data_IF_112167368274
#
_entry.id   IF_112167368274
#
_cell.length_a   1.000
_cell.length_b   1.000
_cell.length_c   1.000
_cell.angle_alpha   90.00
_cell.angle_beta   90.00
_cell.angle_gamma   90.00
#
_symmetry.space_group_name_H-M   'P 1'
#
loop_
_entity.id
_entity.type
_entity.pdbx_description
1 polymer ?
#
# COMPACT_ATOMS: atom_id res chain seq x y z
N UNK A 1 -25.98 12.19 -3.02
CA UNK A 1 -24.65 11.28 -3.27
C UNK A 1 -24.82 10.07 -4.09
N UNK A 2 -24.32 9.43 -5.29
CA UNK A 2 -24.57 8.70 -5.98
C UNK A 2 -24.16 7.11 -4.98
N UNK A 3 -24.41 6.27 -5.40
CA UNK A 3 -24.50 4.98 -4.83
C UNK A 3 -23.68 3.98 -5.89
N UNK A 4 -22.67 3.40 -5.92
CA UNK A 4 -21.88 2.67 -7.07
C UNK A 4 -21.73 1.66 -7.06
N UNK A 5 -22.80 0.52 -7.34
CA UNK A 5 -22.21 -0.76 -7.26
C UNK A 5 -21.76 -2.06 -8.17
N UNK A 6 -20.51 -1.97 -8.37
CA UNK A 6 -19.89 -2.65 -9.80
C UNK A 6 -20.08 -4.42 -9.07
N UNK A 7 -20.96 -5.13 -10.31
CA UNK A 7 -20.70 -6.29 -9.91
C UNK A 7 -20.90 -7.33 -11.24
N UNK A 8 -20.27 -8.46 -10.67
CA UNK A 8 -19.78 -9.48 -11.88
C UNK A 8 -20.76 -10.37 -12.60
N UNK A 9 -21.06 -11.22 -10.98
CA UNK A 9 -22.01 -12.05 -11.60
C UNK A 9 -23.19 -11.54 -9.84
N UNK A 10 -24.19 -10.87 -10.52
CA UNK A 10 -25.88 -10.82 -9.62
C UNK A 10 -26.11 -11.98 -8.98
N UNK A 11 -26.36 -12.17 -7.81
CA UNK A 11 -26.73 -13.23 -6.77
C UNK A 11 -28.21 -12.73 -6.68
N UNK A 12 -28.95 -13.60 -5.75
CA UNK A 12 -29.78 -12.75 -4.88
C UNK A 12 -29.86 -11.36 -4.36
N UNK A 13 -28.82 -11.46 -3.23
CA UNK A 13 -28.50 -10.38 -2.51
C UNK A 13 -29.03 -9.14 -3.26
N UNK A 14 -27.85 -8.80 -4.34
CA UNK A 14 -27.54 -7.58 -5.13
C UNK A 14 -29.30 -6.89 -5.34
N UNK A 15 -30.33 -7.79 -5.53
CA UNK A 15 -31.43 -7.20 -6.22
C UNK A 15 -32.28 -7.16 -4.40
N UNK A 16 -31.85 -7.48 -3.50
CA UNK A 16 -32.47 -7.18 -2.05
C UNK A 16 -31.47 -6.13 -1.82
N UNK A 17 -30.20 -5.83 -1.79
CA UNK A 17 -29.84 -4.89 -1.40
C UNK A 17 -30.11 -3.47 -2.24
N UNK A 18 -30.25 -3.41 -3.29
CA UNK A 18 -30.60 -2.24 -4.73
C UNK A 18 -32.50 -1.92 -3.97
N UNK A 19 -33.48 -3.41 -3.36
CA UNK A 19 -34.39 -2.74 -3.17
C UNK A 19 -34.62 -1.95 -1.75
N UNK A 20 -33.86 -2.62 -1.06
CA UNK A 20 -33.76 -1.87 0.52
C UNK A 20 -33.23 -0.22 0.30
N UNK A 21 -32.20 -0.41 -0.44
CA UNK A 21 -31.61 1.09 -0.87
C UNK A 21 -32.27 2.22 -1.22
N UNK A 22 -33.33 1.58 -2.31
CA UNK A 22 -34.49 2.35 -2.89
C UNK A 22 -35.28 2.64 -1.60
N UNK A 23 -35.45 1.65 -1.20
CA UNK A 23 -36.89 2.35 0.59
C UNK A 23 -36.22 2.93 1.45
N UNK A 24 -34.43 2.98 1.47
CA UNK A 24 -34.28 4.07 2.42
C UNK A 24 -33.77 5.15 1.82
N UNK A 25 -33.99 5.71 0.77
CA UNK A 25 -32.93 6.70 0.19
C UNK A 25 -33.52 6.99 -1.30
N UNK A 26 -33.47 8.61 -1.21
CA UNK A 26 -33.77 8.84 -2.79
C UNK A 26 -32.44 9.48 -3.32
N UNK A 27 -31.24 8.77 -3.05
CA UNK A 27 -30.18 9.16 -3.92
C UNK A 27 -29.70 7.97 -5.04
N UNK A 28 -29.32 8.54 -6.50
CA UNK A 28 -29.70 7.54 -7.70
C UNK A 28 -28.77 6.72 -7.08
N UNK A 29 -29.25 5.28 -7.78
CA UNK A 29 -27.94 4.31 -7.73
C UNK A 29 -28.03 3.17 -8.93
N UNK A 30 -26.34 3.32 -9.10
CA UNK A 30 -25.94 2.91 -10.30
C UNK A 30 -25.22 1.60 -10.03
N UNK A 31 -25.66 0.38 -11.09
CA UNK A 31 -25.36 -0.54 -11.04
C UNK A 31 -24.55 -1.07 -11.72
N UNK A 32 -22.87 -1.06 -12.12
CA UNK A 32 -22.65 -1.57 -13.34
C UNK A 32 -22.08 -3.05 -13.75
N UNK A 33 -23.01 -4.03 -13.95
CA UNK A 33 -22.49 -5.07 -14.77
C UNK A 33 -21.16 -5.13 -15.66
N UNK A 34 -20.26 -6.45 -15.10
CA UNK A 34 -19.15 -6.60 -15.24
C UNK A 34 -19.29 -7.61 -16.40
N UNK A 35 -19.47 -7.69 -16.88
CA UNK A 35 -19.86 -8.75 -18.29
C UNK A 35 -20.65 -9.85 -17.53
N UNK A 36 -21.56 -10.10 -16.89
CA UNK A 36 -22.22 -11.52 -16.49
C UNK A 36 -22.59 -11.71 -17.64
N UNK A 37 -23.00 -13.12 -17.22
CA UNK A 37 -23.32 -14.56 -17.98
C UNK A 37 -24.82 -14.27 -18.27
N UNK A 38 -25.17 -14.34 -19.65
CA UNK A 38 -26.47 -14.12 -20.21
C UNK A 38 -27.63 -14.55 -19.10
N UNK A 39 -27.36 -15.88 -18.70
CA UNK A 39 -28.34 -16.81 -17.65
C UNK A 39 -28.95 -16.33 -16.65
N UNK A 40 -28.43 -15.26 -16.35
CA UNK A 40 -28.50 -14.20 -15.05
C UNK A 40 -29.38 -13.24 -15.76
N UNK A 41 -30.02 -12.85 -16.65
CA UNK A 41 -30.56 -11.85 -17.09
C UNK A 41 -32.14 -11.47 -16.72
N UNK A 42 -32.71 -12.60 -15.81
CA UNK A 42 -33.42 -12.75 -15.10
C UNK A 42 -33.22 -11.55 -13.82
N UNK A 43 -32.37 -11.84 -13.32
CA UNK A 43 -31.83 -10.95 -11.96
C UNK A 43 -31.39 -9.25 -12.05
N UNK A 44 -31.10 -9.15 -13.29
CA UNK A 44 -31.16 -7.95 -13.68
C UNK A 44 -32.37 -7.17 -14.13
N UNK A 45 -33.63 -7.70 -14.56
CA UNK A 45 -34.77 -7.12 -14.77
C UNK A 45 -35.18 -6.53 -13.36
N UNK A 46 -35.07 -6.94 -12.16
CA UNK A 46 -35.41 -7.10 -10.73
C UNK A 46 -34.39 -5.68 -10.37
N UNK A 47 -33.53 -5.34 -10.82
CA UNK A 47 -32.66 -4.42 -10.62
C UNK A 47 -32.73 -3.22 -11.27
N UNK A 48 -33.31 -3.47 -12.65
CA UNK A 48 -33.11 -2.48 -13.39
C UNK A 48 -35.04 -1.59 -13.34
N UNK A 49 -35.67 -2.10 -12.57
CA UNK A 49 -36.92 -1.18 -11.53
C UNK A 49 -36.36 0.11 -10.65
N UNK A 50 -35.45 -0.38 -10.01
CA UNK A 50 -34.69 0.48 -8.70
C UNK A 50 -33.40 1.28 -8.82
N UNK A 51 -32.49 0.71 -9.99
CA UNK A 51 -31.19 1.38 -10.59
C UNK A 51 -31.01 1.58 -11.80
N UNK A 52 -30.11 2.59 -12.36
CA UNK A 52 -29.44 2.43 -13.69
C UNK A 52 -28.67 1.43 -13.65
N UNK A 53 -28.77 0.71 -14.92
CA UNK A 53 -27.70 -0.48 -14.98
C UNK A 53 -26.99 -0.11 -16.25
N UNK A 54 -25.47 -0.26 -16.33
CA UNK A 54 -24.39 -0.13 -16.82
C UNK A 54 -24.17 -1.50 -17.40
N UNK A 55 -23.35 -1.63 -18.65
CA UNK A 55 -23.40 -3.13 -19.14
C UNK A 55 -22.09 -2.87 -19.60
N UNK A 56 -20.98 -3.97 -19.47
CA UNK A 56 -20.16 -4.29 -20.06
C UNK A 56 -20.28 -5.44 -21.45
N UNK A 57 -19.72 -5.35 -22.32
CA UNK A 57 -19.91 -6.74 -23.21
C UNK A 57 -19.08 -7.76 -22.90
N UNK A 58 -17.39 -7.42 -22.16
CA UNK A 58 -17.00 -8.97 -21.26
C UNK A 58 -16.49 -8.41 -19.77
N UNK A 59 -16.09 -9.33 -18.86
CA UNK A 59 -15.30 -9.06 -17.74
C UNK A 59 -14.15 -8.10 -18.18
N UNK A 60 -14.25 -7.06 -17.47
CA UNK A 60 -13.37 -6.07 -17.21
C UNK A 60 -12.21 -5.75 -16.19
N UNK A 61 -13.44 -6.16 -15.17
CA UNK A 61 -12.41 -6.10 -13.87
C UNK A 61 -13.29 -4.93 -13.20
N UNK A 62 -13.29 -5.51 -11.72
CA UNK A 62 -13.58 -4.36 -10.90
C UNK A 62 -13.31 -2.70 -10.91
N UNK A 63 -11.90 -2.18 -10.69
CA UNK A 63 -11.38 -0.80 -11.56
C UNK A 63 -12.08 -0.30 -12.62
N UNK A 64 -12.20 -1.35 -13.64
CA UNK A 64 -12.83 -0.79 -14.54
C UNK A 64 -14.42 -0.44 -14.48
N UNK A 65 -15.41 -1.14 -14.12
CA UNK A 65 -16.46 -1.24 -13.53
C UNK A 65 -16.68 0.14 -12.78
N UNK A 66 -15.97 0.60 -11.55
CA UNK A 66 -15.65 1.69 -11.23
C UNK A 66 -15.82 2.78 -11.94
N UNK A 67 -14.11 2.85 -12.95
CA UNK A 67 -14.21 3.88 -13.80
C UNK A 67 -15.26 4.20 -14.58
N UNK A 68 -16.38 3.23 -15.39
CA UNK A 68 -17.27 3.70 -15.69
C UNK A 68 -18.63 4.20 -15.19
N UNK A 69 -18.93 4.03 -13.59
CA UNK A 69 -19.53 4.23 -12.81
C UNK A 69 -19.18 5.95 -12.82
N UNK A 70 -17.86 6.02 -12.31
CA UNK A 70 -17.74 7.63 -11.90
C UNK A 70 -17.43 7.94 -13.06
N UNK A 71 -17.16 7.80 -14.40
CA UNK A 71 -17.25 8.38 -15.64
C UNK A 71 -19.35 8.88 -16.03
N UNK A 72 -19.46 8.26 -15.78
CA UNK A 72 -21.41 7.89 -16.39
C UNK A 72 -21.91 9.39 -14.95
N UNK A 73 -21.65 8.93 -13.47
CA UNK A 73 -21.93 10.11 -12.68
C UNK A 73 -21.41 10.98 -12.86
N UNK A 74 -20.07 11.83 -12.69
CA UNK A 74 -19.59 12.88 -13.07
C UNK A 74 -20.79 13.68 -14.94
N UNK A 75 -21.17 12.68 -15.49
CA UNK A 75 -21.84 13.64 -16.59
C UNK A 75 -22.97 13.77 -16.61
N UNK A 76 -23.90 12.75 -15.58
CA UNK A 76 -25.23 13.21 -15.64
C UNK A 76 -25.76 13.62 -14.00
N UNK A 77 -24.99 13.26 -13.06
CA UNK A 77 -25.07 13.50 -11.63
C UNK A 77 -24.38 14.86 -11.22
N UNK A 78 -23.77 15.21 -11.84
CA UNK A 78 -23.14 16.12 -11.21
C UNK A 78 -23.23 17.21 -10.33
N UNK A 79 -24.56 16.96 -9.98
CA UNK A 79 -24.63 17.59 -9.11
C UNK A 79 -25.08 17.64 -7.53
N UNK A 80 -24.70 16.18 -7.13
CA UNK A 80 -24.60 15.31 -6.48
C UNK A 80 -22.98 15.57 -5.75
N UNK A 81 -22.83 15.87 -4.77
CA UNK A 81 -21.68 16.24 -3.65
C UNK A 81 -20.45 14.70 -3.92
N UNK A 82 -21.11 13.64 -3.72
CA UNK A 82 -19.97 12.79 -3.94
C UNK A 82 -20.65 11.26 -4.09
N UNK A 83 -19.64 10.46 -4.15
CA UNK A 83 -20.37 8.82 -4.40
C UNK A 83 -19.47 7.89 -3.71
N UNK A 84 -20.41 6.83 -3.21
CA UNK A 84 -20.64 5.98 -2.38
C UNK A 84 -20.23 4.78 -3.56
N UNK A 85 -18.80 4.01 -3.19
CA UNK A 85 -18.47 2.74 -4.35
C UNK A 85 -18.73 1.52 -2.84
N UNK A 86 -19.73 0.57 -3.60
CA UNK A 86 -20.17 -0.54 -2.29
C UNK A 86 -20.30 -1.68 -3.25
N UNK A 87 -19.44 -2.69 -2.87
CA UNK A 87 -19.05 -4.10 -3.28
C UNK A 87 -20.62 -4.90 -2.87
N UNK A 88 -21.02 -5.82 -3.87
CA UNK A 88 -22.30 -6.85 -3.84
C UNK A 88 -21.79 -8.35 -3.37
N UNK A 89 -21.15 -8.25 -2.82
CA UNK A 89 -20.74 -9.62 -1.99
C UNK A 89 -21.25 -9.92 -1.44
N UNK A 90 -22.24 -9.53 -0.65
CA UNK A 90 -22.99 -9.35 0.66
C UNK A 90 -22.27 -9.07 2.07
N UNK A 91 -20.91 -8.26 1.86
CA UNK A 91 -20.07 -7.94 2.96
C UNK A 91 -20.40 -6.77 3.39
N UNK A 92 -21.47 -5.58 2.21
CA UNK A 92 -21.23 -4.35 2.74
C UNK A 92 -23.45 -4.93 2.74
N UNK A 93 -23.77 -3.70 3.74
CA UNK A 93 -25.47 -3.78 4.52
C UNK A 93 -25.64 -2.41 3.87
N UNK A 94 -27.22 -2.06 3.90
CA UNK A 94 -27.61 -0.60 3.73
C UNK A 94 -27.18 -0.17 5.03
N UNK A 95 -27.07 -0.13 5.93
CA UNK A 95 -26.91 0.73 7.16
C UNK A 95 -25.04 0.81 6.96
N UNK A 96 -24.60 0.45 6.42
CA UNK A 96 -23.11 0.35 6.15
C UNK A 96 -23.01 1.59 4.80
N UNK A 97 -24.04 1.55 4.16
CA UNK A 97 -23.66 2.91 3.27
C UNK A 97 -24.29 3.54 3.61
N UNK A 98 -25.82 3.93 4.69
CA UNK A 98 -26.02 5.03 5.09
C UNK A 98 -24.92 6.05 6.59
N UNK A 99 -24.11 4.98 7.10
CA UNK A 99 -23.31 5.56 8.00
C UNK A 99 -21.90 6.21 7.38
N UNK A 100 -21.42 5.94 5.99
CA UNK A 100 -20.36 5.91 5.29
C UNK A 100 -21.47 7.86 4.45
N UNK A 101 -22.47 7.93 4.10
CA UNK A 101 -23.35 8.77 3.83
C UNK A 101 -22.97 10.03 4.76
N UNK A 102 -23.42 9.32 6.43
CA UNK A 102 -23.30 10.25 7.42
C UNK A 102 -21.77 11.16 7.60
N UNK A 103 -21.30 10.07 7.64
CA UNK A 103 -19.39 10.74 7.67
C UNK A 103 -19.55 11.16 7.04
N UNK A 104 -19.28 10.94 5.38
CA UNK A 104 -18.74 12.10 3.46
C UNK A 104 -19.60 13.55 4.20
N UNK A 105 -20.84 13.52 5.11
CA UNK A 105 -21.54 15.03 4.97
C UNK A 105 -20.80 15.53 6.01
N UNK A 106 -19.94 15.12 6.96
CA UNK A 106 -18.91 15.32 7.93
C UNK A 106 -17.40 15.90 7.22
N UNK A 107 -17.00 14.94 6.66
CA UNK A 107 -15.79 15.00 5.44
C UNK A 107 -15.92 14.96 4.29
N UNK A 108 -16.66 16.13 3.46
CA UNK A 108 -16.59 15.78 2.16
C UNK A 108 -15.35 16.06 1.50
N UNK A 109 -14.38 16.78 1.72
CA UNK A 109 -13.45 16.76 1.00
C UNK A 109 -12.28 14.93 1.12
N UNK A 110 -12.43 14.30 2.24
CA UNK A 110 -12.11 13.16 2.86
C UNK A 110 -12.48 12.18 1.80
N UNK A 111 -11.41 11.58 1.49
CA UNK A 111 -11.90 10.09 0.60
C UNK A 111 -12.03 9.03 2.42
N UNK A 112 -13.34 9.04 2.29
CA UNK A 112 -13.63 7.85 3.57
C UNK A 112 -13.76 6.32 3.16
N UNK A 113 -13.60 5.67 3.65
CA UNK A 113 -12.81 3.74 3.56
C UNK A 113 -13.72 3.22 4.64
N UNK A 114 -14.63 2.60 4.50
CA UNK A 114 -15.60 1.52 5.60
C UNK A 114 -14.40 0.46 5.98
N UNK A 115 -14.86 0.87 7.21
CA UNK A 115 -13.74 -0.19 8.38
C UNK A 115 -13.98 -1.65 9.21
N UNK A 116 -14.59 -2.24 9.02
CA UNK A 116 -15.32 -3.26 9.60
C UNK A 116 -13.99 -4.03 10.99
N UNK A 117 -14.42 -3.69 11.54
CA UNK A 117 -13.27 -4.84 12.93
C UNK A 117 -13.70 -6.25 12.94
N UNK A 118 -12.98 -7.28 12.50
CA UNK A 118 -13.40 -9.11 12.89
C UNK A 118 -13.73 -9.62 13.62
N UNK A 119 -14.40 -9.93 14.55
CA UNK A 119 -14.88 -10.83 15.89
C UNK A 119 -14.55 -12.04 15.63
N UNK A 120 -14.34 -12.52 14.42
CA UNK A 120 -13.92 -14.14 14.62
C UNK A 120 -12.79 -14.61 14.34
N UNK A 121 -12.89 -16.05 14.81
CA UNK A 121 -11.32 -16.65 15.52
C UNK A 121 -10.85 -16.23 13.95
N UNK A 122 -9.67 -15.71 13.61
CA UNK A 122 -9.09 -16.15 11.97
C UNK A 122 -7.77 -17.13 12.47
N UNK A 123 -7.75 -17.56 11.21
CA UNK A 123 -6.62 -18.57 11.27
C UNK A 123 -5.51 -17.80 11.16
N UNK A 124 -4.61 -18.38 12.54
CA UNK A 124 -2.93 -17.49 12.70
C UNK A 124 -2.54 -17.40 11.28
N UNK A 125 -2.32 -17.72 10.34
CA UNK A 125 -1.77 -17.44 9.26
C UNK A 125 -2.27 -15.80 8.44
N UNK A 126 -3.18 -15.95 8.41
CA UNK A 126 -4.19 -14.81 8.27
C UNK A 126 -4.19 -13.65 8.90
N UNK A 127 -3.99 -14.25 10.08
CA UNK A 127 -3.97 -12.91 10.75
C UNK A 127 -2.68 -12.36 11.15
N UNK A 128 -1.53 -13.07 10.68
CA UNK A 128 0.03 -13.06 10.51
C UNK A 128 0.23 -11.81 9.37
N UNK A 129 -0.71 -12.63 8.21
CA UNK A 129 -0.46 -11.36 7.32
C UNK A 129 -1.42 -10.20 6.83
N UNK A 130 -2.69 -10.08 7.58
CA UNK A 130 -3.32 -9.39 7.74
C UNK A 130 -2.31 -7.85 8.60
N UNK A 131 -1.70 -8.58 9.75
CA UNK A 131 -0.93 -7.76 10.68
C UNK A 131 0.26 -7.18 9.61
N UNK A 132 0.92 -7.84 8.80
CA UNK A 132 1.93 -8.08 8.31
C UNK A 132 1.84 -7.02 7.04
N UNK A 133 0.66 -6.72 6.47
CA UNK A 133 0.05 -5.78 5.49
C UNK A 133 -0.31 -4.94 5.88
N UNK A 134 -0.71 -4.08 6.77
CA UNK A 134 -0.86 -3.25 7.37
C UNK A 134 0.30 -2.31 8.07
N UNK A 135 1.00 -3.52 8.70
CA UNK A 135 2.25 -2.96 9.09
C UNK A 135 3.58 -2.41 7.84
N UNK A 136 3.36 -2.85 6.26
CA UNK A 136 4.03 -2.69 5.55
C UNK A 136 3.05 -1.38 4.50
N UNK A 137 1.42 -1.45 4.59
CA UNK A 137 1.20 -0.28 3.98
C UNK A 137 1.44 1.18 4.76
N UNK A 138 1.01 0.78 6.46
CA UNK A 138 1.80 2.15 6.81
C UNK A 138 3.22 2.74 6.86
N UNK A 139 3.92 1.59 6.43
CA UNK A 139 4.91 1.74 6.61
C UNK A 139 5.27 2.62 4.65
N UNK A 140 4.88 2.19 3.48
CA UNK A 140 4.39 2.45 2.46
C UNK A 140 3.92 4.09 2.57
N UNK A 141 2.55 3.95 2.21
CA UNK A 141 2.46 4.96 2.47
C UNK A 141 2.17 6.43 4.11
N UNK A 142 2.89 6.14 4.94
CA UNK A 142 3.04 7.05 6.01
C UNK A 142 1.86 7.42 7.33
N UNK A 143 0.79 6.08 6.38
CA UNK A 143 -0.81 6.35 7.36
C UNK A 143 -1.06 4.78 8.13
N UNK A 144 -1.71 4.94 9.30
CA UNK A 144 -2.44 3.42 9.43
C UNK A 144 -3.48 3.21 9.56
N UNK A 145 -3.94 2.32 8.36
CA UNK A 145 -5.41 2.05 8.31
C UNK A 145 -5.48 0.65 9.18
N UNK A 146 -6.88 0.54 9.46
CA UNK A 146 -7.43 -0.85 9.90
C UNK A 146 -7.62 -1.90 8.35
N UNK A 147 -7.67 -1.49 7.89
CA UNK A 147 -8.43 -2.00 6.09
C UNK A 147 -8.39 -1.27 5.08
N UNK A 148 -7.24 -1.21 4.56
CA UNK A 148 -7.00 -0.37 3.28
C UNK A 148 -7.56 -1.05 1.83
N UNK A 149 -7.94 -2.21 2.48
CA UNK A 149 -8.76 -3.39 1.05
C UNK A 149 -10.44 -3.28 0.74
N UNK A 150 -10.73 -2.25 1.62
CA UNK A 150 -12.11 -2.17 2.13
C UNK A 150 -12.68 -1.45 0.36
N UNK A 151 -13.79 -2.51 -0.04
CA UNK A 151 -14.42 -1.84 -1.20
C UNK A 151 -15.74 -0.83 -0.96
N UNK A 152 -16.04 -0.79 0.45
CA UNK A 152 -16.82 0.38 0.82
C UNK A 152 -16.01 1.64 0.73
N UNK A 153 -16.27 2.54 0.03
CA UNK A 153 -15.60 4.23 0.07
C UNK A 153 -16.13 5.19 -0.48
N UNK A 154 -16.31 6.11 0.02
CA UNK A 154 -16.55 7.24 -0.32
C UNK A 154 -15.76 8.43 -0.79
N UNK A 155 -15.97 9.09 -2.28
CA UNK A 155 -15.43 9.98 -2.69
C UNK A 155 -16.40 11.61 -2.94
N UNK A 156 -15.43 12.76 -2.92
CA UNK A 156 -16.01 13.69 -3.59
C UNK A 156 -16.17 14.13 -4.69
N UNK A 157 -17.17 14.12 -5.39
CA UNK A 157 -17.46 14.39 -6.90
C UNK A 157 -16.09 15.69 -7.33
N UNK A 158 -15.83 16.40 -7.18
CA UNK A 158 -14.51 17.15 -7.11
C UNK A 158 -13.01 16.37 -7.58
N UNK A 159 -13.10 15.30 -6.96
CA UNK A 159 -12.16 14.28 -7.17
C UNK A 159 -11.98 13.55 -8.07
N UNK A 160 -12.97 13.12 -8.87
CA UNK A 160 -13.60 12.06 -9.82
C UNK A 160 -12.40 12.35 -10.71
N UNK A 161 -11.83 13.37 -11.06
CA UNK A 161 -10.99 13.46 -12.81
C UNK A 161 -9.64 12.77 -12.43
N UNK A 162 -9.25 13.22 -10.94
CA UNK A 162 -7.51 12.45 -10.49
C UNK A 162 -7.81 11.12 -10.70
N UNK A 163 -9.24 10.67 -9.86
CA UNK A 163 -9.43 9.01 -9.84
C UNK A 163 -9.63 8.82 -10.90
N UNK A 164 -9.95 8.76 -11.75
CA UNK A 164 -10.35 8.31 -12.98
C UNK A 164 -9.00 8.29 -13.83
N UNK A 165 -7.93 9.22 -13.73
CA UNK A 165 -6.63 8.80 -14.37
C UNK A 165 -5.66 7.84 -13.53
N UNK A 166 -6.36 7.23 -12.40
CA UNK A 166 -5.63 6.14 -11.59
C UNK A 166 -5.29 4.96 -12.44
N UNK A 167 -4.34 4.37 -12.79
CA UNK A 167 -3.85 3.03 -13.23
C UNK A 167 -4.70 1.77 -12.44
N UNK A 168 -4.81 0.90 -13.36
CA UNK A 168 -5.76 -0.52 -12.84
C UNK A 168 -6.97 -0.62 -13.12
N UNK A 169 -7.13 -1.91 -13.42
CA UNK A 169 -8.61 -2.52 -14.33
C UNK A 169 -8.96 -3.61 -12.88
N UNK A 170 -8.72 -4.17 -12.19
CA UNK A 170 -9.45 -4.83 -10.91
C UNK A 170 -9.19 -3.96 -9.76
N UNK A 171 -9.34 -4.61 -8.83
CA UNK A 171 -8.86 -4.54 -7.08
C UNK A 171 -7.32 -3.59 -6.65
N UNK A 172 -6.73 -3.22 -7.77
CA UNK A 172 -5.41 -2.83 -7.66
C UNK A 172 -5.55 -1.28 -8.34
N UNK A 173 -7.03 -0.92 -8.49
CA UNK A 173 -7.46 0.09 -8.77
C UNK A 173 -7.43 1.36 -7.37
N UNK A 174 -8.18 0.59 -6.54
CA UNK A 174 -8.57 0.95 -5.43
C UNK A 174 -7.27 1.46 -4.83
N UNK A 175 -6.26 0.46 -4.70
CA UNK A 175 -4.98 0.69 -3.89
C UNK A 175 -4.14 2.13 -4.89
N UNK A 176 -4.79 2.09 -5.59
CA UNK A 176 -3.85 3.23 -6.89
C UNK A 176 -4.27 4.40 -6.14
N UNK A 177 -5.97 4.54 -6.11
CA UNK A 177 -6.67 6.03 -5.81
C UNK A 177 -6.10 6.10 -4.10
N UNK A 178 -6.04 5.11 -3.51
CA UNK A 178 -5.91 5.36 -1.93
C UNK A 178 -4.48 5.88 -2.02
N UNK A 179 -3.49 5.42 -2.90
CA UNK A 179 -1.81 5.92 -2.19
C UNK A 179 -2.08 7.25 -2.84
N UNK A 180 -2.46 7.23 -4.61
CA UNK A 180 -2.77 8.74 -5.28
C UNK A 180 -3.07 9.82 -4.16
N UNK A 181 -4.21 9.67 -3.64
CA UNK A 181 -4.78 10.89 -2.10
C UNK A 181 -4.22 10.93 -1.39
N UNK A 182 -3.31 9.88 -0.51
CA UNK A 182 -2.36 10.39 0.49
C UNK A 182 -1.20 10.91 -0.31
N UNK A 183 -0.70 10.58 -1.41
CA UNK A 183 0.27 11.59 -1.93
C UNK A 183 -0.34 13.45 -2.37
N UNK A 184 -1.10 13.48 -2.56
CA UNK A 184 -1.79 14.59 -2.67
C UNK A 184 -2.10 14.97 -1.19
N UNK A 185 -2.49 14.27 0.11
CA UNK A 185 -2.59 14.79 1.18
C UNK A 185 -3.78 15.26 1.24
N UNK A 186 -4.88 14.46 0.12
CA UNK A 186 -6.38 14.45 0.67
C UNK A 186 -6.37 13.67 1.84
N UNK A 187 -7.33 14.32 2.61
CA UNK A 187 -7.54 13.53 3.97
C UNK A 187 -7.70 11.73 4.63
N UNK A 188 -7.83 11.11 4.49
CA UNK A 188 -8.30 9.72 4.41
C UNK A 188 -9.14 8.99 6.25
N UNK A 189 -10.27 9.05 6.28
CA UNK A 189 -11.00 8.99 7.06
C UNK A 189 -11.42 7.20 7.22
N UNK A 190 -11.11 6.51 8.16
CA UNK A 190 -11.85 5.41 8.49
C UNK A 190 -12.83 5.33 9.27
N UNK A 191 -14.23 4.76 8.41
CA UNK A 191 -15.57 4.67 9.15
C UNK A 191 -15.58 3.47 10.15
N UNK A 192 -15.85 3.25 11.04
CA UNK A 192 -16.35 1.99 11.60
C UNK A 192 -17.13 1.65 11.15
N UNK A 193 -17.57 0.43 10.76
CA UNK A 193 -18.88 -0.26 10.71
C UNK A 193 -19.26 -1.26 11.39
N UNK A 194 -20.05 -1.97 11.65
CA UNK A 194 -20.83 -2.83 13.05
C UNK A 194 -20.24 -4.37 12.20
N UNK A 195 -20.04 -4.74 13.21
CA UNK A 195 -19.98 -5.78 13.03
C UNK A 195 -20.60 -7.07 11.95
N UNK A 196 -20.14 -7.66 11.13
CA UNK A 196 -21.36 -8.49 10.40
C UNK A 196 -21.02 -9.90 10.55
N UNK A 197 -22.22 -10.26 10.47
CA UNK A 197 -21.72 -12.26 10.87
C UNK A 197 -21.18 -12.73 9.87
N UNK A 198 -19.99 -13.53 9.89
CA UNK A 198 -19.05 -14.22 9.16
C UNK A 198 -19.30 -14.38 7.58
N UNK A 199 -19.01 -13.06 6.75
CA UNK A 199 -18.78 -13.28 5.22
C UNK A 199 -17.64 -13.86 5.17
N UNK A 200 -17.25 -14.90 3.86
CA UNK A 200 -16.48 -15.90 3.78
C UNK A 200 -14.92 -14.43 3.33
N UNK A 201 -14.20 -14.47 4.13
CA UNK A 201 -13.27 -13.56 3.05
C UNK A 201 -12.79 -13.55 1.79
N UNK A 202 -12.33 -12.67 0.73
CA UNK A 202 -12.04 -13.07 -0.80
C UNK A 202 -10.85 -14.03 -0.47
N UNK A 203 -10.65 -14.79 -0.87
CA UNK A 203 -9.58 -16.35 -1.74
C UNK A 203 -8.32 -15.46 -1.33
N UNK A 204 -7.61 -15.74 0.23
CA UNK A 204 -6.11 -14.92 -0.03
C UNK A 204 -5.19 -14.81 -1.68
N UNK A 205 -5.17 -15.78 -2.33
CA UNK A 205 -3.91 -16.03 -3.61
C UNK A 205 -4.21 -14.98 -4.34
N UNK A 206 -5.33 -14.21 -4.52
CA UNK A 206 -5.59 -13.42 -5.73
C UNK A 206 -5.37 -11.84 -5.07
N UNK A 207 -5.47 -11.63 -4.01
CA UNK A 207 -5.53 -10.12 -3.74
C UNK A 207 -4.19 -9.82 -3.19
N UNK A 208 -3.01 -10.98 -2.91
CA UNK A 208 -1.50 -10.75 -2.31
C UNK A 208 -0.69 -10.39 -4.06
N UNK A 209 -1.25 -11.12 -4.41
CA UNK A 209 -0.28 -10.69 -6.22
C UNK A 209 -0.66 -9.15 -6.54
N UNK A 210 -1.95 -9.18 -6.36
CA UNK A 210 -2.57 -7.37 -7.41
C UNK A 210 -1.90 -6.30 -6.33
N UNK A 211 -1.94 -6.56 -5.10
CA UNK A 211 -1.34 -5.74 -4.28
C UNK A 211 0.27 -5.09 -4.18
N UNK A 212 0.84 -5.62 -5.29
CA UNK A 212 2.58 -5.46 -6.11
C UNK A 212 2.56 -4.04 -5.78
N UNK A 213 2.36 -3.26 -6.18
CA UNK A 213 2.30 -1.67 -5.65
C UNK A 213 2.64 -1.41 -4.73
N UNK A 214 2.10 -1.99 -3.77
CA UNK A 214 2.84 -1.44 -1.87
C UNK A 214 4.24 -2.06 -1.91
N UNK A 215 4.10 -3.47 -2.28
CA UNK A 215 5.66 -4.64 -2.52
C UNK A 215 6.43 -3.79 -2.99
N UNK A 216 6.18 -2.95 -4.19
CA UNK A 216 7.30 -2.39 -5.51
C UNK A 216 8.37 -1.41 -4.48
N UNK A 217 8.50 -1.27 -3.47
CA UNK A 217 9.07 -0.42 -2.12
C UNK A 217 10.43 -0.83 -1.51
N UNK A 218 9.35 -2.07 -1.13
CA UNK A 218 9.89 -3.24 -0.33
C UNK A 218 10.95 -3.55 -1.73
N UNK A 219 10.74 -4.07 -2.70
CA UNK A 219 10.99 -5.07 -3.61
C UNK A 219 12.27 -4.30 -4.04
N UNK A 220 11.71 -2.55 -4.29
CA UNK A 220 13.10 -1.77 -4.60
C UNK A 220 14.48 -1.69 -3.53
N UNK A 221 13.92 -1.76 -2.62
CA UNK A 221 14.37 -1.79 -1.24
C UNK A 221 15.51 -2.69 -1.80
N UNK A 222 15.14 -4.08 -1.01
CA UNK A 222 15.78 -5.02 -1.19
C UNK A 222 16.51 -5.16 -2.24
N UNK A 223 15.93 -5.38 -3.79
CA UNK A 223 16.81 -5.13 -5.09
C UNK A 223 18.02 -4.13 -4.68
N UNK A 224 17.83 -3.23 -4.33
CA UNK A 224 19.01 -1.88 -4.34
C UNK A 224 20.00 -2.70 -2.77
N UNK A 225 19.49 -3.60 -2.18
CA UNK A 225 20.62 -3.95 -0.70
C UNK A 225 21.16 -5.03 -1.52
N UNK A 226 20.53 -5.55 -2.25
CA UNK A 226 21.23 -7.00 -3.15
C UNK A 226 22.57 -6.28 -4.17
N UNK A 227 22.14 -5.44 -4.91
CA UNK A 227 22.90 -4.84 -5.81
C UNK A 227 24.01 -4.16 -5.27
N UNK A 228 24.00 -3.33 -4.20
CA UNK A 228 25.20 -2.87 -3.02
C UNK A 228 25.62 -3.93 -2.45
N UNK A 229 25.57 -4.78 -2.53
CA UNK A 229 26.31 -6.18 -1.74
C UNK A 229 27.00 -6.52 -2.76
N UNK A 230 26.19 -6.79 -3.77
CA UNK A 230 27.43 -7.64 -5.02
C UNK A 230 28.39 -6.85 -5.65
N UNK A 231 28.24 -5.48 -5.55
CA UNK A 231 28.96 -3.92 -5.83
C UNK A 231 29.95 -3.84 -4.65
N UNK A 232 29.73 -4.10 -3.27
CA UNK A 232 30.98 -4.22 -2.53
C UNK A 232 31.73 -5.18 -2.38
N UNK A 233 31.21 -6.67 -2.51
CA UNK A 233 32.00 -7.80 -2.63
C UNK A 233 32.78 -7.48 -3.97
N UNK A 234 32.37 -7.47 -5.20
CA UNK A 234 33.09 -7.05 -6.27
C UNK A 234 34.69 -5.83 -5.92
N UNK A 235 34.09 -4.97 -5.57
CA UNK A 235 35.01 -4.03 -5.32
C UNK A 235 36.41 -4.06 -4.49
N UNK A 236 35.75 -4.80 -3.65
CA UNK A 236 36.62 -5.70 -2.24
C UNK A 236 37.16 -6.69 -2.89
N UNK A 237 37.18 -7.48 -3.82
CA UNK A 237 37.83 -8.71 -4.40
C UNK A 237 38.88 -7.83 -5.43
N UNK A 238 38.41 -6.79 -6.26
CA UNK A 238 39.10 -5.91 -7.20
C UNK A 238 40.20 -5.03 -6.55
N UNK A 239 39.89 -4.29 -5.88
CA UNK A 239 40.78 -3.41 -4.49
C UNK A 239 41.70 -4.62 -3.98
N UNK A 240 41.70 -6.19 -3.54
CA UNK A 240 42.42 -6.44 -2.97
C UNK A 240 43.53 -7.68 -4.05
N UNK A 241 42.70 -7.75 -5.11
CA UNK A 241 43.54 -8.06 -6.42
C UNK A 241 44.47 -6.98 -6.90
N UNK A 242 44.19 -5.65 -7.29
CA UNK A 242 45.39 -4.51 -7.33
C UNK A 242 46.47 -4.71 -6.27
N UNK A 243 46.04 -4.27 -5.43
CA UNK A 243 46.93 -4.04 -4.08
C UNK A 243 48.00 -5.53 -3.92
N UNK A 244 47.76 -6.37 -3.48
CA UNK A 244 48.39 -7.66 -3.54
C UNK A 244 48.96 -7.32 -5.16
N UNK A 245 48.48 -7.52 -6.04
CA UNK A 245 49.27 -7.65 -7.56
C UNK A 245 50.59 -6.40 -7.57
N UNK A 246 50.49 -5.25 -7.12
CA UNK A 246 51.29 -4.09 -6.83
C UNK A 246 52.83 -4.32 -5.17
N UNK A 247 52.52 -5.36 -5.64
CA UNK A 247 53.11 -5.90 -4.30
C UNK A 247 53.05 -5.08 -2.53
N UNK A 248 51.33 -4.60 -2.51
CA UNK A 248 51.55 -3.92 -0.87
C UNK A 248 50.83 -5.04 -0.71
N UNK A 249 51.08 -5.98 0.42
CA UNK A 249 50.46 -6.72 1.56
C UNK A 249 50.12 -5.65 2.71
N UNK A 250 50.68 -4.50 3.00
CA UNK A 250 50.07 -3.19 3.78
C UNK A 250 50.82 -2.04 3.44
N UNK A 251 50.18 -0.96 3.74
CA UNK A 251 49.99 0.37 3.60
C UNK A 251 49.95 0.74 4.73
N UNK A 252 51.13 1.97 5.06
CA UNK A 252 51.28 2.24 6.31
C UNK A 252 50.49 1.59 7.64
N UNK A 253 51.11 0.03 7.85
CA UNK A 253 50.88 -0.67 8.77
C UNK A 253 49.43 -1.42 8.74
N UNK A 254 48.79 -0.54 7.70
CA UNK A 254 47.57 -1.16 7.52
C UNK A 254 47.26 -2.61 6.86
N UNK A 255 46.48 -3.49 6.72
CA UNK A 255 46.54 -4.44 5.62
C UNK A 255 46.07 -4.23 4.63
N UNK A 256 46.66 -4.89 3.07
CA UNK A 256 45.94 -4.96 1.81
C UNK A 256 43.97 -5.37 2.09
N UNK A 257 43.68 -6.18 3.07
CA UNK A 257 42.12 -6.41 3.30
C UNK A 257 41.57 -5.58 3.81
N UNK A 258 42.00 -4.74 4.63
CA UNK A 258 41.38 -3.61 5.37
C UNK A 258 41.35 -2.48 4.39
N UNK A 259 41.87 -2.15 3.89
CA UNK A 259 41.95 -0.83 3.24
C UNK A 259 41.29 -1.42 1.87
N UNK A 260 41.03 -2.43 0.96
CA UNK A 260 40.05 -2.47 0.23
C UNK A 260 38.43 -2.83 0.75
N UNK A 261 38.29 -3.59 2.20
CA UNK A 261 36.84 -3.61 2.45
C UNK A 261 36.65 -2.05 2.96
N UNK A 262 37.36 -1.27 3.54
CA UNK A 262 37.11 0.32 3.81
C UNK A 262 36.73 0.97 2.48
N UNK A 263 37.55 0.59 1.27
CA UNK A 263 37.24 1.80 -0.25
C UNK A 263 36.05 0.50 -0.80
N UNK A 264 36.16 -0.22 -0.60
CA UNK A 264 34.58 -0.74 -1.13
C UNK A 264 33.42 -0.77 -0.68
N UNK A 265 33.48 -0.42 0.93
CA UNK A 265 32.42 0.12 1.41
C UNK A 265 31.86 1.70 1.32
N UNK A 266 32.64 2.35 0.88
CA UNK A 266 32.20 3.63 0.91
C UNK A 266 31.74 3.76 -1.14
N UNK A 267 32.18 3.39 -1.39
CA UNK A 267 31.65 3.26 -3.03
C UNK A 267 30.53 2.85 -2.86
N UNK A 268 30.47 1.42 -2.12
CA UNK A 268 28.78 0.38 -2.27
C UNK A 268 28.02 1.68 -1.07
N UNK A 269 28.22 2.44 -0.16
CA UNK A 269 27.41 2.41 0.66
C UNK A 269 26.94 4.24 -0.12
N UNK A 270 27.61 4.65 -0.94
CA UNK A 270 27.18 6.05 -1.57
C UNK A 270 26.24 5.65 -2.85
N UNK A 271 26.62 4.16 -3.38
CA UNK A 271 25.62 3.81 -4.52
C UNK A 271 24.56 3.36 -3.71
N UNK A 272 24.43 2.58 -2.82
CA UNK A 272 23.09 2.32 -1.80
C UNK A 272 22.10 3.89 -1.38
N UNK A 273 23.01 4.66 -0.99
CA UNK A 273 22.67 6.16 -0.52
C UNK A 273 21.63 6.84 -2.05
N UNK A 274 22.40 6.61 -3.14
CA UNK A 274 21.99 7.63 -4.32
C UNK A 274 20.68 6.97 -4.76
N UNK A 275 20.57 5.14 -4.79
CA UNK A 275 19.58 4.40 -5.29
C UNK A 275 18.39 4.40 -4.26
N UNK A 276 18.50 4.74 -2.92
CA UNK A 276 17.86 4.27 -2.25
C UNK A 276 16.85 5.88 -2.36
N UNK A 277 17.24 6.69 -2.75
CA UNK A 277 17.16 8.41 -2.74
C UNK A 277 16.00 8.71 -3.79
N UNK A 278 17.02 8.10 -4.88
CA UNK A 278 16.46 8.44 -6.35
C UNK A 278 15.34 7.13 -6.44
N UNK A 279 15.74 5.84 -6.35
CA UNK A 279 14.61 4.95 -6.76
C UNK A 279 13.52 4.42 -5.77
N UNK A 280 14.03 4.83 -4.19
CA UNK A 280 13.05 3.89 -3.57
C UNK A 280 12.21 5.12 -3.09
N UNK A 281 12.96 5.59 -2.28
CA UNK A 281 11.87 7.04 -1.49
C UNK A 281 11.43 8.38 -2.33
N UNK A 282 12.37 8.26 -3.75
CA UNK A 282 12.27 9.71 -4.15
C UNK A 282 12.22 11.04 -3.55
N UNK A 283 13.16 11.01 -2.66
CA UNK A 283 13.51 12.04 -1.84
C UNK A 283 13.92 13.05 -2.74
N UNK A 284 13.54 14.48 -2.39
CA UNK A 284 13.81 15.65 -3.33
C UNK A 284 14.77 16.64 -2.22
N UNK A 285 15.04 16.67 -1.23
CA UNK A 285 15.47 17.44 0.17
C UNK A 285 16.67 17.71 -0.25
N UNK A 286 17.11 17.93 0.73
CA UNK A 286 18.60 18.79 0.16
C UNK A 286 19.50 17.36 0.70
N UNK A 287 20.65 17.47 -0.37
CA UNK A 287 21.36 15.97 -0.65
C UNK A 287 21.91 15.86 0.63
N UNK A 288 23.14 17.15 1.13
CA UNK A 288 24.10 17.25 2.17
C UNK A 288 23.15 16.39 3.22
N UNK A 289 21.85 17.41 3.78
CA UNK A 289 21.52 16.75 4.76
C UNK A 289 20.96 15.15 5.19
N UNK A 290 20.59 14.87 3.79
CA UNK A 290 20.08 13.65 3.40
C UNK A 290 21.01 12.52 3.73
N UNK A 291 22.41 12.70 3.38
CA UNK A 291 23.33 11.85 3.57
C UNK A 291 24.23 12.15 4.46
N UNK A 292 24.28 13.36 5.34
CA UNK A 292 24.27 13.27 6.66
C UNK A 292 24.09 12.07 7.73
N UNK A 293 22.26 12.50 6.94
CA UNK A 293 20.98 11.66 8.05
C UNK A 293 21.56 9.67 7.95
N UNK A 294 21.92 9.55 6.48
CA UNK A 294 21.86 8.33 6.39
C UNK A 294 23.11 7.96 6.40
N UNK A 295 24.20 8.58 6.96
CA UNK A 295 25.87 7.99 7.49
C UNK A 295 25.86 7.95 8.79
N UNK A 296 25.46 8.62 9.50
CA UNK A 296 24.93 9.26 10.62
C UNK A 296 24.42 7.74 10.99
N UNK A 297 23.08 6.99 10.49
CA UNK A 297 22.02 6.07 10.57
C UNK A 297 22.95 4.70 10.36
N UNK A 298 23.63 4.62 9.52
CA UNK A 298 24.22 3.51 8.80
C UNK A 298 25.66 3.15 10.39
N UNK A 299 26.36 4.01 10.56
CA UNK A 299 27.10 4.05 11.87
C UNK A 299 26.62 3.59 13.02
N UNK A 300 25.24 4.17 13.39
CA UNK A 300 24.15 3.57 14.18
C UNK A 300 23.58 1.96 14.28
N UNK A 301 23.75 1.69 12.83
CA UNK A 301 23.11 -0.14 12.69
C UNK A 301 24.28 -0.76 12.98
N UNK A 302 25.12 0.15 12.87
CA UNK A 302 26.44 -0.98 12.93
C UNK A 302 26.79 -1.04 14.42
N UNK A 303 26.49 0.05 15.19
CA UNK A 303 26.71 -0.23 16.45
C UNK A 303 25.87 -1.12 17.03
N UNK A 304 24.52 -1.23 16.57
CA UNK A 304 23.13 -2.01 17.08
C UNK A 304 23.65 -3.42 16.95
N UNK A 305 24.04 -3.40 15.69
CA UNK A 305 24.26 -4.90 14.87
C UNK A 305 25.42 -5.79 15.93
N UNK A 306 26.63 -5.27 16.39
CA UNK A 306 27.41 -5.77 17.23
C UNK A 306 26.64 -6.03 18.50
N UNK A 307 26.06 -4.85 19.41
CA UNK A 307 25.19 -5.54 20.60
C UNK A 307 24.20 -6.62 20.43
N UNK A 308 23.50 -6.31 19.81
CA UNK A 308 22.36 -7.16 19.37
C UNK A 308 22.82 -8.75 19.34
N UNK A 309 23.87 -9.06 18.02
CA UNK A 309 24.34 -10.34 18.35
C UNK A 309 25.02 -10.81 19.15
N UNK A 310 25.79 -10.03 20.23
CA UNK A 310 26.16 -10.44 21.25
C UNK A 310 25.25 -10.77 22.36
N UNK A 311 24.18 -10.07 22.34
CA UNK A 311 23.19 -10.06 23.43
C UNK A 311 22.52 -11.37 23.16
N UNK A 312 22.03 -11.70 22.10
CA UNK A 312 22.21 -13.20 21.28
C UNK A 312 22.45 -14.23 21.32
N UNK A 313 23.35 -13.92 21.14
CA UNK A 313 24.89 -14.91 21.47
C UNK A 313 25.12 -15.33 22.27
N UNK A 314 25.48 -14.60 23.55
CA UNK A 314 25.88 -14.88 24.54
C UNK A 314 24.98 -14.63 25.66
N UNK A 315 24.19 -13.91 25.89
CA UNK A 315 22.82 -13.82 26.71
C UNK A 315 22.03 -14.86 26.67
N UNK A 316 21.44 -14.68 25.70
CA UNK A 316 19.95 -15.38 25.71
C UNK A 316 20.90 -17.37 25.03
N UNK A 317 22.29 -17.28 24.51
CA UNK A 317 22.80 -18.93 24.45
C UNK A 317 22.38 -19.17 23.09
N UNK A 318 21.76 -18.39 21.99
CA UNK A 318 21.12 -18.90 20.63
C UNK A 318 22.60 -18.91 19.75
N UNK A 319 22.78 -20.03 18.92
CA UNK A 319 23.81 -20.34 17.97
C UNK A 319 24.45 -18.85 17.26
N UNK A 320 25.61 -18.68 17.45
CA UNK A 320 25.87 -17.56 16.43
C UNK A 320 25.37 -17.52 15.29
N UNK A 321 25.22 -18.62 14.06
CA UNK A 321 25.16 -17.98 12.96
C UNK A 321 23.43 -18.04 12.92
N UNK A 322 22.37 -18.82 13.87
CA UNK A 322 20.94 -18.22 14.01
C UNK A 322 21.34 -16.83 14.74
N UNK A 323 21.54 -16.20 15.59
CA UNK A 323 22.20 -14.91 16.09
C UNK A 323 22.17 -13.79 15.09
N UNK A 324 22.73 -14.47 14.15
CA UNK A 324 23.77 -13.53 12.85
C UNK A 324 22.63 -13.40 12.07
N UNK A 325 21.50 -14.18 11.87
CA UNK A 325 20.59 -13.92 10.80
C UNK A 325 19.26 -13.10 11.56
N UNK A 326 19.18 -13.60 12.15
CA UNK A 326 18.04 -13.08 13.44
C UNK A 326 18.52 -11.40 13.52
N UNK A 327 19.58 -11.37 13.84
CA UNK A 327 19.93 -9.45 13.62
C UNK A 327 20.22 -9.36 12.50
N UNK A 328 20.30 -9.64 11.45
CA UNK A 328 20.16 -9.59 9.85
C UNK A 328 18.85 -9.03 9.80
N UNK A 329 17.86 -9.66 9.76
CA UNK A 329 16.74 -9.61 9.70
C UNK A 329 15.69 -8.58 10.35
N UNK A 330 16.13 -8.38 11.26
CA UNK A 330 15.83 -7.34 12.39
C UNK A 330 16.52 -5.91 12.01
N UNK A 331 17.37 -5.69 11.67
CA UNK A 331 18.21 -4.75 11.23
C UNK A 331 17.86 -4.28 9.98
N UNK A 332 17.76 -5.20 8.79
CA UNK A 332 17.32 -4.61 8.00
C UNK A 332 16.06 -4.28 7.57
N UNK A 333 14.73 -4.55 8.42
CA UNK A 333 13.80 -4.17 8.62
C UNK A 333 13.71 -2.64 9.68
N UNK A 334 14.80 -2.92 10.35
CA UNK A 334 14.57 -1.11 11.31
C UNK A 334 15.24 -0.29 10.53
N UNK A 335 16.43 -0.44 9.43
CA UNK A 335 17.35 0.45 8.78
C UNK A 335 16.40 0.89 7.34
N UNK A 336 15.19 0.60 6.91
CA UNK A 336 14.85 0.46 6.50
C UNK A 336 13.41 1.36 6.28
N UNK A 337 12.82 1.14 7.54
CA UNK A 337 12.21 2.00 8.57
C UNK A 337 13.15 3.69 8.87
N UNK A 338 13.80 3.40 9.43
CA UNK A 338 14.82 4.44 9.70
C UNK A 338 15.39 5.54 8.55
N UNK A 339 15.18 5.13 7.44
CA UNK A 339 15.78 5.86 6.46
C UNK A 339 14.70 6.56 5.89
N UNK A 340 13.53 5.72 5.96
CA UNK A 340 12.08 6.41 5.35
C UNK A 340 11.55 7.71 6.59
N UNK A 341 11.89 6.99 7.96
CA UNK A 341 11.07 8.14 9.00
C UNK A 341 12.16 9.39 9.16
N UNK A 342 13.68 9.13 8.91
CA UNK A 342 14.48 10.24 9.26
C UNK A 342 15.18 11.03 7.90
N UNK A 343 15.88 9.63 7.67
CA UNK A 343 16.89 10.75 6.09
C UNK A 343 15.77 11.09 5.30
N UNK A 344 15.00 10.24 4.52
CA UNK A 344 14.41 10.95 3.17
C UNK A 344 12.76 11.12 3.24
N UNK A 345 12.71 11.86 5.24
CA UNK A 345 11.32 12.31 5.02
C UNK A 345 10.86 13.56 4.19
N UNK A 346 10.19 13.65 3.18
CA UNK A 346 9.55 14.23 2.38
C UNK A 346 9.28 15.68 3.59
N UNK A 347 9.89 16.48 3.73
CA UNK A 347 9.27 17.73 4.69
C UNK A 347 7.76 18.23 3.57
N UNK A 348 6.79 17.70 4.01
CA UNK A 348 5.50 19.00 2.90
C UNK A 348 5.62 20.56 2.91
N UNK A 349 6.74 21.33 1.95
CA UNK A 349 6.53 22.07 1.77
C UNK A 349 5.11 23.51 3.23
N UNK A 350 5.03 23.21 4.29
CA UNK A 350 3.61 24.13 4.70
C UNK A 350 3.41 25.35 4.03
N UNK A 351 2.61 25.18 2.26
CA UNK A 351 2.33 27.03 2.34
C UNK A 351 1.78 27.29 3.26
N UNK A 352 3.29 28.80 3.95
CA UNK A 352 2.82 29.42 4.35
C UNK A 352 1.63 30.45 3.86
N UNK A 353 0.71 30.81 4.54
CA UNK A 353 -0.27 31.77 4.29
C UNK A 353 0.94 33.07 3.91
N UNK A 354 0.53 34.23 3.08
CA UNK A 354 0.23 35.41 3.16
C UNK A 354 -0.71 36.02 2.20
#
# INVERSE_FOLDING_TARGET
MVIVIPVRQPDAHLADLVHQLRQKTAHPILVVDDGSSPDLASAWEAVKQSAVVLRHDKPCGRGRAVKTALTYAASHFAREQGIVVADADGSVMVSDIEQIGAAFAEHPEALLIGFRSCTGKKPLHKKIGDTLFRYMFAFASGIKLGDARSGLRAYSMQQIPDILGQPGEDSDYDMAVLLDCIQRHVPVVEVPLEPAAAVSPPAWPQSFWKSLRIYSVILKYTGVAVLSFLIDYTLFRLFYFVLTGFGFSSVFGISAVRIGNVAARIVSSTINFTLNRQLVFKDRGNLLISALKYYTLVVFILLINTCLLMFLNEICGIPAGIAKLLTEVVLFTASMLLQRLFVFRNKAKKSGGN
#
